data_IF_520652498127
#
_entry.id   IF_520652498127
#
_cell.length_a   1.000
_cell.length_b   1.000
_cell.length_c   1.000
_cell.angle_alpha   90.00
_cell.angle_beta   90.00
_cell.angle_gamma   90.00
#
_symmetry.space_group_name_H-M   'P 1'
#
loop_
_entity.id
_entity.type
_entity.pdbx_description
1 polymer ?
#
# COMPACT_ATOMS: atom_id res chain seq x y z
N UNK A 1 12.22 64.00 -0.95
CA UNK A 1 11.42 62.46 -0.43
C UNK A 1 10.08 63.60 -0.64
N UNK A 2 9.66 62.23 -0.61
CA UNK A 2 7.69 62.27 -0.84
C UNK A 2 7.41 62.33 0.17
N UNK A 3 5.67 63.32 0.90
CA UNK A 3 5.73 63.06 2.09
C UNK A 3 3.82 63.65 2.11
N UNK A 4 3.27 63.51 3.12
CA UNK A 4 1.87 63.93 3.26
C UNK A 4 0.83 62.61 2.92
N UNK A 5 1.40 61.26 3.20
CA UNK A 5 0.39 60.53 3.07
C UNK A 5 1.16 58.68 4.10
N UNK A 6 0.87 57.97 4.84
CA UNK A 6 0.92 57.19 5.69
C UNK A 6 2.05 55.93 5.13
N UNK A 7 1.82 56.17 3.52
CA UNK A 7 3.11 55.33 2.73
C UNK A 7 4.34 55.85 2.71
N UNK A 8 4.36 57.20 2.73
CA UNK A 8 5.88 58.00 3.03
C UNK A 8 6.60 57.13 3.84
N UNK A 9 8.04 57.05 3.81
CA UNK A 9 8.96 56.45 4.54
C UNK A 9 8.88 55.06 4.68
N UNK A 10 7.86 54.20 4.40
CA UNK A 10 7.75 52.99 4.69
C UNK A 10 8.93 51.94 3.43
N UNK A 11 9.09 51.03 3.65
CA UNK A 11 10.06 49.91 2.88
C UNK A 11 9.08 49.11 1.74
N UNK A 12 9.69 49.62 0.71
CA UNK A 12 9.13 49.12 -0.77
C UNK A 12 9.04 47.95 -0.98
N UNK A 13 10.01 47.56 -1.55
CA UNK A 13 10.52 46.75 -2.71
C UNK A 13 10.77 45.12 -1.93
N UNK A 14 11.42 44.66 -0.47
CA UNK A 14 11.80 43.79 -0.07
C UNK A 14 10.07 43.03 -0.33
N UNK A 15 10.75 41.54 -0.18
CA UNK A 15 9.46 40.67 0.48
C UNK A 15 9.09 40.24 1.21
N UNK A 16 10.03 41.24 2.43
CA UNK A 16 9.23 41.31 3.92
C UNK A 16 8.69 42.49 3.82
N UNK A 17 8.11 43.47 2.85
CA UNK A 17 7.56 44.90 3.11
C UNK A 17 5.99 44.42 2.67
N UNK A 18 5.09 45.06 3.07
CA UNK A 18 3.71 45.13 2.58
C UNK A 18 3.84 45.73 1.37
N UNK A 19 3.23 44.77 -0.18
CA UNK A 19 3.38 45.59 -0.88
C UNK A 19 5.11 45.45 -1.92
N UNK A 20 5.70 44.89 -1.24
CA UNK A 20 6.59 44.47 -1.57
C UNK A 20 6.75 43.00 -3.00
N UNK A 21 7.98 42.89 -3.56
CA UNK A 21 7.87 41.88 -4.56
C UNK A 21 7.95 40.86 -4.00
N UNK A 22 7.73 39.60 -4.42
CA UNK A 22 7.57 38.15 -3.75
C UNK A 22 8.87 37.51 -4.11
N UNK A 23 9.66 37.10 -3.47
CA UNK A 23 10.98 36.10 -3.57
C UNK A 23 10.40 35.65 -4.88
N UNK A 24 11.40 35.12 -5.42
CA UNK A 24 11.50 34.37 -7.04
C UNK A 24 10.21 33.89 -7.59
N UNK A 25 9.78 35.68 -8.02
CA UNK A 25 8.25 35.47 -8.95
C UNK A 25 8.60 34.73 -9.79
N UNK A 26 7.09 34.39 -10.17
CA UNK A 26 6.57 33.32 -11.21
C UNK A 26 6.87 33.58 -12.53
N UNK A 27 7.51 33.10 -12.89
CA UNK A 27 8.27 33.58 -14.68
C UNK A 27 7.60 32.69 -15.82
N UNK A 28 7.21 33.60 -16.96
CA UNK A 28 6.53 32.40 -17.58
C UNK A 28 7.30 31.58 -18.54
N UNK A 29 8.56 31.91 -18.58
CA UNK A 29 9.22 30.35 -18.80
C UNK A 29 9.69 28.65 -17.85
N UNK A 30 8.79 29.25 -16.97
CA UNK A 30 8.52 27.80 -16.18
C UNK A 30 8.60 27.29 -17.10
N UNK A 31 9.04 25.42 -17.12
CA UNK A 31 9.21 24.22 -17.96
C UNK A 31 7.78 23.94 -17.66
N UNK A 32 6.60 24.03 -18.50
CA UNK A 32 5.73 23.55 -18.06
C UNK A 32 4.77 22.60 -18.80
N UNK A 33 5.77 22.06 -19.76
CA UNK A 33 5.08 20.48 -21.05
C UNK A 33 6.44 19.88 -20.63
N UNK A 34 6.15 18.20 -20.41
CA UNK A 34 7.32 17.45 -20.69
C UNK A 34 6.67 16.51 -21.69
N UNK A 35 7.91 16.47 -22.45
CA UNK A 35 7.96 15.55 -23.03
C UNK A 35 8.03 14.22 -22.35
N UNK A 36 7.09 13.26 -23.30
CA UNK A 36 7.34 11.98 -22.85
C UNK A 36 7.50 11.06 -24.55
N UNK A 37 8.40 9.93 -24.16
CA UNK A 37 8.43 9.00 -25.65
C UNK A 37 7.42 8.42 -25.90
N UNK A 38 7.21 8.45 -27.07
CA UNK A 38 6.38 7.70 -27.88
C UNK A 38 5.85 6.81 -27.45
N UNK A 39 6.63 5.67 -27.56
CA UNK A 39 6.90 4.04 -27.19
C UNK A 39 5.99 3.68 -25.53
N UNK A 40 6.87 5.16 -24.39
CA UNK A 40 6.33 4.61 -22.96
C UNK A 40 4.59 5.41 -23.41
N UNK A 41 3.77 6.19 -23.88
CA UNK A 41 2.79 6.53 -24.64
C UNK A 41 2.33 5.30 -24.77
N UNK A 42 2.83 4.68 -25.59
CA UNK A 42 1.72 3.55 -26.63
C UNK A 42 1.48 2.52 -25.31
N UNK A 43 2.63 2.20 -24.74
CA UNK A 43 2.76 1.12 -23.51
C UNK A 43 1.77 0.83 -22.76
N UNK A 44 1.29 2.62 -21.90
CA UNK A 44 0.59 3.17 -21.16
C UNK A 44 -0.71 3.09 -22.05
N UNK A 45 -1.26 2.83 -22.97
CA UNK A 45 -2.92 2.90 -23.54
C UNK A 45 -2.97 1.91 -23.91
N UNK A 46 -1.63 0.62 -24.07
CA UNK A 46 -2.13 -0.53 -24.22
C UNK A 46 -2.47 -1.79 -23.06
N UNK A 47 -1.78 -0.98 -22.07
CA UNK A 47 -1.89 -1.19 -20.46
C UNK A 47 -3.48 -0.82 -20.04
N UNK A 48 -3.62 -0.06 -19.92
CA UNK A 48 -4.72 0.72 -19.70
C UNK A 48 -6.58 0.54 -20.93
N UNK A 49 -6.16 -0.66 -22.00
CA UNK A 49 -7.27 -0.93 -22.24
C UNK A 49 -7.39 -2.22 -22.07
N UNK A 50 -5.80 -3.15 -21.87
CA UNK A 50 -5.88 -4.79 -20.99
C UNK A 50 -6.50 -4.21 -19.54
N UNK A 51 -6.23 -3.34 -18.92
CA UNK A 51 -7.04 -3.03 -17.77
C UNK A 51 -8.20 -2.88 -17.85
N UNK A 52 -9.23 -2.74 -18.50
CA UNK A 52 -10.06 -2.15 -19.01
C UNK A 52 -11.64 -3.90 -19.69
N UNK A 53 -10.39 -4.70 -19.33
CA UNK A 53 -11.03 -5.66 -19.70
C UNK A 53 -11.19 -6.96 -18.62
N UNK A 54 -10.41 -6.26 -17.82
CA UNK A 54 -10.31 -7.58 -16.04
C UNK A 54 -11.46 -6.75 -15.21
N UNK A 55 -12.47 -7.60 -14.67
CA UNK A 55 -14.00 -6.89 -14.14
C UNK A 55 -13.13 -6.47 -12.55
N UNK A 56 -11.72 -7.16 -12.09
CA UNK A 56 -11.61 -6.97 -10.86
C UNK A 56 -10.67 -5.59 -10.81
N UNK A 57 -9.91 -5.18 -11.62
CA UNK A 57 -9.55 -4.19 -11.80
C UNK A 57 -10.79 -2.72 -12.07
N UNK A 58 -11.56 -2.85 -12.99
CA UNK A 58 -12.68 -2.04 -13.27
C UNK A 58 -13.30 -1.96 -11.89
N UNK A 59 -14.03 -2.61 -11.09
CA UNK A 59 -14.66 -2.59 -9.89
C UNK A 59 -13.33 -2.16 -8.77
N UNK A 60 -12.17 -2.47 -8.88
CA UNK A 60 -11.48 -1.75 -7.69
C UNK A 60 -11.38 -0.46 -8.09
N UNK A 61 -11.18 0.12 -9.06
CA UNK A 61 -11.28 1.25 -9.44
C UNK A 61 -13.07 2.33 -8.79
N UNK A 62 -13.48 1.35 -8.92
CA UNK A 62 -14.99 2.11 -8.57
C UNK A 62 -16.15 1.90 -9.15
N UNK A 63 -16.27 1.20 -10.22
CA UNK A 63 -17.22 1.35 -11.19
C UNK A 63 -18.29 0.53 -10.80
N UNK A 64 -19.43 0.61 -10.94
CA UNK A 64 -20.90 0.05 -10.92
C UNK A 64 -21.12 -1.22 -11.96
N UNK A 65 -20.48 -2.15 -11.82
CA UNK A 65 -20.63 -3.26 -13.31
C UNK A 65 -21.35 -4.60 -12.74
N UNK A 66 -22.25 -5.00 -11.48
CA UNK A 66 -22.56 -5.92 -11.85
C UNK A 66 -23.54 -6.51 -12.45
N UNK A 67 -24.21 -5.10 -13.42
CA UNK A 67 -25.22 -6.15 -14.19
C UNK A 67 -24.42 -6.07 -15.03
N UNK A 68 -23.24 -6.30 -15.53
CA UNK A 68 -23.04 -6.13 -16.79
C UNK A 68 -22.52 -7.42 -17.03
N UNK A 69 -23.00 -7.54 -18.33
CA UNK A 69 -22.72 -9.52 -18.63
C UNK A 69 -21.47 -10.03 -18.96
N UNK A 70 -20.86 -9.19 -19.22
CA UNK A 70 -19.24 -9.44 -19.99
C UNK A 70 -18.16 -8.47 -19.65
N UNK A 71 -16.58 -8.64 -19.64
CA UNK A 71 -15.64 -7.82 -19.86
C UNK A 71 -14.41 -8.19 -20.56
N UNK A 72 -14.34 -8.00 -22.03
CA UNK A 72 -14.42 -6.32 -21.99
C UNK A 72 -15.96 -6.54 -23.20
N UNK A 73 -17.04 -5.23 -22.29
CA UNK A 73 -18.34 -4.79 -22.98
C UNK A 73 -18.29 -4.69 -24.52
N UNK A 74 -18.57 -5.26 -25.28
CA UNK A 74 -18.77 -4.94 -26.84
C UNK A 74 -20.20 -4.82 -27.30
N UNK A 75 -20.18 -3.81 -28.06
CA UNK A 75 -22.06 -3.47 -28.69
C UNK A 75 -21.91 -3.41 -30.01
N UNK A 76 -22.91 -3.60 -30.85
CA UNK A 76 -23.74 -3.81 -32.23
C UNK A 76 -22.85 -2.35 -32.51
N UNK A 77 -22.53 -2.32 -33.66
CA UNK A 77 -22.51 -0.84 -34.42
C UNK A 77 -23.47 0.08 -34.08
N UNK A 78 -24.79 -0.58 -34.40
CA UNK A 78 -26.01 0.24 -34.33
C UNK A 78 -25.90 1.24 -33.30
N UNK A 79 -25.60 1.04 -32.32
CA UNK A 79 -25.15 2.39 -31.35
C UNK A 79 -24.64 3.62 -31.94
N UNK A 80 -23.66 3.60 -33.22
CA UNK A 80 -22.58 4.76 -33.41
C UNK A 80 -23.60 5.59 -34.27
N UNK A 81 -25.14 5.31 -34.24
CA UNK A 81 -26.55 5.77 -35.39
C UNK A 81 -27.22 6.67 -34.21
N UNK A 82 -27.01 6.33 -32.84
CA UNK A 82 -27.78 7.02 -32.08
C UNK A 82 -27.68 8.23 -31.97
N UNK A 83 -28.67 9.00 -32.04
CA UNK A 83 -28.70 10.53 -32.49
C UNK A 83 -29.07 10.97 -30.78
N UNK A 84 -30.36 10.66 -30.46
CA UNK A 84 -30.88 11.03 -28.92
C UNK A 84 -30.52 10.58 -27.41
N UNK A 85 -30.10 11.52 -26.85
CA UNK A 85 -29.91 11.32 -25.54
C UNK A 85 -30.56 10.13 -24.71
N UNK A 86 -32.30 10.14 -25.08
CA UNK A 86 -32.80 9.15 -24.75
C UNK A 86 -32.85 7.85 -24.96
N UNK A 87 -32.54 7.96 -26.24
CA UNK A 87 -31.83 6.64 -26.87
C UNK A 87 -30.76 6.05 -26.34
N UNK A 88 -30.06 6.99 -25.90
CA UNK A 88 -28.57 7.09 -25.68
C UNK A 88 -28.92 5.87 -24.11
N UNK A 89 -29.66 6.56 -23.25
CA UNK A 89 -30.00 5.94 -21.68
C UNK A 89 -30.74 4.82 -21.65
N UNK A 90 -31.57 4.40 -23.12
CA UNK A 90 -32.46 3.42 -23.24
C UNK A 90 -30.90 1.74 -23.30
N UNK A 91 -29.92 2.19 -24.26
CA UNK A 91 -29.00 1.52 -24.87
C UNK A 91 -28.50 0.89 -23.36
N UNK A 92 -27.84 1.94 -22.59
CA UNK A 92 -26.78 1.91 -21.37
C UNK A 92 -27.85 0.87 -20.34
N UNK A 93 -29.24 1.62 -20.01
CA UNK A 93 -29.92 0.50 -19.36
C UNK A 93 -30.03 -1.24 -19.75
N UNK A 94 -30.28 -1.10 -21.30
CA UNK A 94 -30.35 -2.70 -21.65
C UNK A 94 -29.41 -3.13 -21.53
N UNK A 95 -27.99 -2.56 -21.77
CA UNK A 95 -26.75 -2.94 -21.50
C UNK A 95 -26.12 -3.48 -19.53
N UNK A 96 -27.01 -2.58 -19.08
CA UNK A 96 -26.57 -2.79 -17.52
C UNK A 96 -25.65 -1.84 -17.18
N UNK A 97 -25.06 -0.92 -17.63
CA UNK A 97 -23.84 0.27 -17.76
C UNK A 97 -24.58 1.54 -17.11
N UNK A 98 -26.12 1.57 -16.80
CA UNK A 98 -26.84 3.11 -16.62
C UNK A 98 -26.42 3.15 -14.56
N UNK A 99 -26.23 1.66 -14.08
CA UNK A 99 -25.94 2.37 -12.37
C UNK A 99 -24.76 2.67 -11.85
N UNK A 100 -23.32 3.10 -13.20
CA UNK A 100 -22.58 3.68 -13.32
C UNK A 100 -22.51 5.47 -13.72
N UNK A 101 -23.70 5.35 -14.68
CA UNK A 101 -23.92 6.65 -15.07
C UNK A 101 -24.57 7.40 -13.74
N UNK A 102 -25.81 6.92 -13.16
CA UNK A 102 -26.54 7.33 -11.84
C UNK A 102 -25.45 7.30 -10.70
N UNK A 103 -24.77 7.31 -10.48
CA UNK A 103 -23.61 7.24 -9.22
C UNK A 103 -22.47 8.16 -10.06
N UNK A 104 -22.35 8.55 -11.02
CA UNK A 104 -21.45 9.98 -11.54
C UNK A 104 -22.65 10.80 -11.69
N UNK A 105 -24.17 10.56 -12.11
CA UNK A 105 -25.21 12.11 -12.03
C UNK A 105 -25.13 12.05 -10.53
N UNK A 106 -25.61 11.39 -9.15
CA UNK A 106 -24.99 11.48 -8.01
C UNK A 106 -24.39 12.23 -7.16
N UNK A 107 -23.08 12.12 -7.83
CA UNK A 107 -21.95 12.33 -7.71
C UNK A 107 -21.43 13.89 -7.37
N UNK A 108 -22.44 14.61 -8.40
CA UNK A 108 -21.99 15.69 -8.67
C UNK A 108 -21.99 17.15 -7.70
N UNK A 109 -21.19 17.53 -7.12
CA UNK A 109 -20.79 18.29 -5.97
C UNK A 109 -20.13 19.43 -6.32
N UNK A 110 -20.64 20.42 -5.52
CA UNK A 110 -20.17 21.92 -5.68
C UNK A 110 -18.68 21.71 -4.91
N UNK A 111 -17.50 22.34 -5.59
CA UNK A 111 -16.03 22.33 -5.43
C UNK A 111 -15.91 23.00 -4.31
N UNK A 112 -15.29 22.89 -3.08
CA UNK A 112 -14.70 23.07 -2.25
C UNK A 112 -13.46 24.15 -2.47
N UNK A 113 -13.19 25.84 -2.02
CA UNK A 113 -12.45 26.22 -1.71
C UNK A 113 -12.12 27.35 -3.04
N UNK A 114 -11.02 28.16 -3.55
CA UNK A 114 -11.11 29.41 -4.65
C UNK A 114 -11.21 28.57 -5.76
N UNK A 115 -11.39 27.04 -6.06
CA UNK A 115 -11.59 26.73 -7.64
C UNK A 115 -13.06 26.90 -7.92
N UNK A 116 -13.86 27.23 -7.43
CA UNK A 116 -15.29 27.63 -7.27
C UNK A 116 -15.19 28.82 -8.23
N UNK A 117 -14.39 29.66 -7.68
CA UNK A 117 -14.66 31.18 -8.60
C UNK A 117 -13.15 31.08 -9.71
N UNK A 118 -12.83 30.33 -9.94
CA UNK A 118 -12.26 29.87 -11.50
C UNK A 118 -12.90 29.08 -12.60
N UNK A 119 -14.10 29.08 -12.30
CA UNK A 119 -15.32 28.43 -13.63
C UNK A 119 -14.54 26.90 -13.07
N UNK A 120 -14.72 26.54 -12.09
CA UNK A 120 -14.20 24.81 -12.07
C UNK A 120 -15.31 24.62 -10.47
N UNK A 121 -16.62 25.18 -10.60
CA UNK A 121 -17.60 25.26 -9.46
C UNK A 121 -18.09 24.29 -9.13
N UNK A 122 -18.28 22.41 -10.14
CA UNK A 122 -18.34 21.30 -9.86
C UNK A 122 -17.40 20.47 -10.10
N UNK A 123 -18.10 19.30 -9.38
CA UNK A 123 -17.19 18.20 -10.04
C UNK A 123 -17.74 17.01 -9.62
N UNK A 124 -17.52 15.64 -11.12
CA UNK A 124 -18.42 14.59 -10.87
C UNK A 124 -17.15 13.34 -11.12
N UNK A 125 -17.91 12.50 -10.75
CA UNK A 125 -17.19 11.19 -11.19
C UNK A 125 -16.89 10.73 -12.46
N UNK A 126 -16.00 9.97 -12.97
CA UNK A 126 -15.96 9.14 -14.35
C UNK A 126 -16.63 8.44 -14.54
N UNK A 127 -17.91 7.83 -15.16
CA UNK A 127 -18.52 7.31 -15.53
C UNK A 127 -17.59 6.34 -17.08
N UNK A 128 -19.15 5.92 -17.12
CA UNK A 128 -18.08 4.54 -18.39
C UNK A 128 -17.40 5.74 -19.95
N UNK A 129 -16.94 5.10 -20.26
CA UNK A 129 -15.89 5.49 -21.43
C UNK A 129 -16.55 4.97 -22.77
N UNK A 130 -16.99 5.26 -23.80
CA UNK A 130 -17.47 4.59 -24.83
C UNK A 130 -16.85 5.12 -25.73
N UNK A 131 -16.32 3.52 -26.76
CA UNK A 131 -15.33 3.72 -28.03
C UNK A 131 -15.60 3.54 -29.39
N UNK A 132 -16.01 4.41 -30.21
CA UNK A 132 -16.20 4.18 -31.23
C UNK A 132 -15.12 3.98 -32.67
N UNK A 133 -15.51 2.93 -33.55
CA UNK A 133 -14.85 3.00 -34.75
C UNK A 133 -14.90 4.50 -36.09
N UNK A 134 -16.05 4.86 -36.15
CA UNK A 134 -16.29 5.27 -37.69
C UNK A 134 -16.12 6.75 -36.98
N UNK A 135 -15.62 7.93 -38.13
CA UNK A 135 -16.06 8.98 -37.95
C UNK A 135 -16.69 9.83 -38.45
N UNK A 136 -17.28 10.74 -37.87
CA UNK A 136 -18.52 11.32 -37.67
C UNK A 136 -19.70 10.87 -37.38
N UNK A 137 -19.26 9.28 -36.43
CA UNK A 137 -20.02 8.80 -35.34
C UNK A 137 -21.42 9.38 -35.14
N UNK A 138 -22.98 9.60 -35.36
CA UNK A 138 -23.94 10.44 -34.35
C UNK A 138 -23.98 10.15 -32.95
N UNK A 139 -23.49 9.14 -32.57
CA UNK A 139 -23.41 8.87 -30.87
C UNK A 139 -22.19 10.17 -30.21
N UNK A 140 -21.83 10.47 -30.91
CA UNK A 140 -20.79 11.71 -29.99
C UNK A 140 -22.05 12.74 -29.16
N UNK A 141 -22.91 12.97 -29.98
CA UNK A 141 -23.56 14.29 -29.62
C UNK A 141 -24.80 13.41 -28.76
N UNK A 142 -25.42 12.34 -28.97
CA UNK A 142 -25.98 11.33 -28.06
C UNK A 142 -25.43 11.61 -26.63
N UNK A 143 -24.11 10.58 -26.34
CA UNK A 143 -23.57 10.81 -24.72
C UNK A 143 -22.70 11.67 -24.64
N UNK A 144 -22.48 12.81 -25.10
CA UNK A 144 -21.62 13.62 -24.45
C UNK A 144 -22.49 14.34 -23.61
N UNK A 145 -23.62 14.92 -23.72
CA UNK A 145 -24.27 15.42 -22.11
C UNK A 145 -24.69 14.72 -21.18
N UNK A 146 -24.45 13.09 -21.21
CA UNK A 146 -25.03 12.26 -20.35
C UNK A 146 -23.74 12.65 -18.87
N UNK A 147 -23.87 13.03 -17.69
CA UNK A 147 -23.15 12.63 -16.66
C UNK A 147 -22.15 11.76 -16.38
N UNK A 148 -21.16 12.00 -16.38
CA UNK A 148 -19.74 11.14 -16.02
C UNK A 148 -19.17 10.46 -17.70
N UNK A 149 -20.07 10.42 -18.47
CA UNK A 149 -19.85 9.70 -19.52
C UNK A 149 -18.90 10.31 -20.64
N UNK A 150 -17.87 9.82 -20.98
CA UNK A 150 -17.23 10.23 -22.04
C UNK A 150 -17.09 9.61 -22.86
N UNK A 151 -16.91 10.13 -24.16
CA UNK A 151 -16.48 9.52 -25.70
C UNK A 151 -15.02 9.53 -26.26
N UNK A 152 -14.90 8.75 -27.05
CA UNK A 152 -13.83 8.70 -27.62
C UNK A 152 -13.72 7.90 -28.75
N UNK A 153 -12.64 7.96 -30.49
CA UNK A 153 -12.64 7.12 -31.25
C UNK A 153 -11.43 6.63 -30.90
N UNK A 154 -11.35 5.33 -31.34
CA UNK A 154 -10.34 4.13 -31.25
C UNK A 154 -9.01 4.69 -31.80
N UNK A 155 -8.99 5.24 -32.91
CA UNK A 155 -7.76 5.64 -33.50
C UNK A 155 -6.82 6.91 -33.06
N UNK A 156 -7.89 7.85 -31.89
CA UNK A 156 -7.13 8.56 -31.02
C UNK A 156 -7.83 8.53 -29.37
N UNK A 157 -7.14 6.82 -29.23
CA UNK A 157 -7.28 6.77 -27.54
C UNK A 157 -6.30 7.57 -26.89
N UNK A 158 -6.97 8.35 -25.90
CA UNK A 158 -6.34 9.11 -25.41
C UNK A 158 -6.45 8.44 -23.59
N UNK A 159 -4.81 8.14 -23.03
CA UNK A 159 -4.45 7.33 -21.73
C UNK A 159 -5.36 8.40 -20.37
N UNK A 160 -5.63 9.65 -20.64
CA UNK A 160 -5.72 10.61 -19.57
C UNK A 160 -7.31 10.38 -19.66
N UNK A 161 -8.20 9.82 -20.83
CA UNK A 161 -9.35 9.43 -20.73
C UNK A 161 -9.68 7.98 -20.13
N UNK A 162 -8.39 6.74 -20.79
CA UNK A 162 -8.46 5.45 -19.87
C UNK A 162 -8.13 5.36 -18.80
N UNK A 163 -7.21 5.90 -18.11
CA UNK A 163 -6.78 5.73 -16.70
C UNK A 163 -6.62 7.82 -15.69
N UNK A 164 -8.38 7.82 -15.79
CA UNK A 164 -8.19 9.41 -15.01
C UNK A 164 -7.46 9.01 -13.93
N UNK A 165 -6.64 10.14 -13.35
CA UNK A 165 -5.74 10.48 -12.14
C UNK A 165 -4.52 9.05 -12.26
N UNK A 166 -4.79 8.92 -13.21
CA UNK A 166 -3.47 7.59 -13.26
C UNK A 166 -3.60 6.19 -12.73
N UNK A 167 -5.53 5.97 -12.29
CA UNK A 167 -5.76 4.70 -12.47
C UNK A 167 -6.20 4.06 -13.15
N UNK A 168 -5.78 2.67 -13.48
CA UNK A 168 -6.41 1.62 -14.47
C UNK A 168 -7.44 0.92 -14.08
N UNK A 169 -8.09 0.51 -15.12
CA UNK A 169 -9.25 -0.17 -14.83
C UNK A 169 -10.82 0.76 -15.01
N UNK A 170 -10.59 1.55 -16.12
CA UNK A 170 -12.01 2.95 -16.26
C UNK A 170 -12.76 1.23 -16.82
N UNK A 171 -14.20 1.66 -16.78
CA UNK A 171 -15.16 0.89 -17.58
C UNK A 171 -15.12 1.60 -18.91
N UNK A 172 -15.28 0.72 -20.05
CA UNK A 172 -15.06 0.93 -21.84
C UNK A 172 -16.62 0.75 -22.28
N UNK A 173 -16.86 0.90 -22.81
CA UNK A 173 -17.88 0.10 -23.93
C UNK A 173 -17.43 0.14 -25.38
N UNK A 174 -16.61 -0.85 -25.76
CA UNK A 174 -16.62 -0.77 -27.45
C UNK A 174 -17.90 -0.86 -28.27
N UNK A 175 -17.71 -0.24 -29.37
CA UNK A 175 -18.56 -0.95 -30.66
C UNK A 175 -17.41 -1.75 -31.36
N UNK A 176 -18.54 -2.59 -31.66
CA UNK A 176 -17.81 -3.68 -32.98
C UNK A 176 -16.90 -3.18 -33.80
N UNK A 177 -17.28 -2.57 -34.57
CA UNK A 177 -16.12 -1.91 -35.06
C UNK A 177 -14.91 -1.27 -34.47
N UNK A 178 -15.00 -0.39 -33.50
CA UNK A 178 -14.08 -0.28 -32.84
C UNK A 178 -13.10 -1.05 -32.21
N UNK A 179 -13.34 -2.32 -31.71
CA UNK A 179 -13.00 -3.70 -31.20
C UNK A 179 -12.18 -4.41 -31.87
N UNK A 180 -12.77 -4.09 -33.33
CA UNK A 180 -11.90 -4.93 -34.41
C UNK A 180 -10.78 -4.08 -34.84
N UNK A 181 -10.89 -2.47 -34.81
CA UNK A 181 -9.83 -1.74 -35.35
C UNK A 181 -8.57 -1.98 -34.57
N UNK A 182 -8.73 -2.30 -32.92
CA UNK A 182 -7.30 -2.74 -32.15
C UNK A 182 -6.65 -3.64 -33.01
N UNK A 183 -6.87 -4.43 -33.16
CA UNK A 183 -5.64 -5.59 -34.06
C UNK A 183 -4.96 -4.84 -34.86
N UNK A 184 -5.37 -3.97 -35.92
CA UNK A 184 -4.67 -3.03 -36.90
C UNK A 184 -4.23 -1.98 -36.32
N UNK A 185 -4.29 -1.55 -35.14
CA UNK A 185 -3.84 -0.36 -34.80
C UNK A 185 -2.90 -0.79 -33.56
N UNK A 186 -2.80 -1.91 -33.03
CA UNK A 186 -1.56 -2.45 -31.95
C UNK A 186 -1.13 -3.91 -32.00
N UNK A 187 -1.72 -4.65 -33.19
CA UNK A 187 -1.15 -5.94 -33.80
C UNK A 187 -1.02 -6.53 -32.57
N UNK A 188 -0.44 -7.74 -33.00
CA UNK A 188 -0.84 -8.90 -31.73
C UNK A 188 0.92 -9.21 -31.01
N UNK A 189 1.06 -10.16 -30.39
CA UNK A 189 1.83 -10.37 -29.95
C UNK A 189 2.97 -10.93 -31.14
N UNK A 190 2.40 -11.63 -31.98
CA UNK A 190 3.17 -11.91 -33.03
C UNK A 190 3.04 -11.36 -34.24
N UNK A 191 2.44 -10.47 -34.91
CA UNK A 191 2.49 -9.66 -36.18
C UNK A 191 2.25 -8.04 -35.51
N UNK A 192 3.73 -7.62 -35.88
CA UNK A 192 3.88 -5.63 -35.88
C UNK A 192 2.00 -5.08 -36.25
N UNK A 193 2.15 -4.06 -35.60
CA UNK A 193 1.00 -3.07 -35.80
C UNK A 193 1.10 -2.30 -37.10
N UNK A 194 0.33 -2.58 -38.06
CA UNK A 194 -0.49 -1.60 -39.22
C UNK A 194 -0.04 -0.46 -39.23
N UNK A 195 -0.81 -0.03 -38.61
CA UNK A 195 -1.05 1.49 -38.24
C UNK A 195 0.19 2.24 -37.76
N UNK A 196 0.98 1.73 -36.95
CA UNK A 196 1.98 2.42 -36.24
C UNK A 196 3.54 1.52 -37.05
N UNK A 197 3.93 2.43 -37.48
CA UNK A 197 5.07 2.10 -37.88
C UNK A 197 5.88 1.80 -36.33
N UNK A 198 6.68 0.45 -36.93
CA UNK A 198 7.66 0.07 -36.04
C UNK A 198 7.25 -0.51 -34.57
N UNK A 199 5.71 -0.48 -34.49
CA UNK A 199 5.59 -0.72 -33.31
C UNK A 199 4.76 -2.31 -32.69
N UNK A 200 5.28 -2.77 -31.68
CA UNK A 200 4.98 -4.03 -31.13
C UNK A 200 4.43 -3.69 -29.96
N UNK A 201 3.53 -5.05 -29.59
CA UNK A 201 3.12 -4.92 -28.08
C UNK A 201 4.33 -5.26 -26.74
N UNK A 202 3.83 -4.76 -26.09
CA UNK A 202 5.49 -4.91 -25.03
C UNK A 202 5.45 -6.32 -24.34
N UNK A 203 6.76 -7.11 -24.11
CA UNK A 203 6.70 -8.46 -24.14
C UNK A 203 6.36 -8.59 -22.63
N UNK A 204 6.01 -9.14 -21.97
CA UNK A 204 5.70 -9.16 -20.68
C UNK A 204 7.15 -10.19 -20.02
N UNK A 205 7.79 -9.79 -18.71
CA UNK A 205 9.16 -10.12 -18.36
C UNK A 205 8.68 -12.19 -17.99
N UNK A 206 7.11 -12.23 -17.39
CA UNK A 206 6.88 -13.64 -16.89
C UNK A 206 5.78 -13.89 -18.31
N UNK A 207 6.05 -15.19 -18.39
CA UNK A 207 4.44 -15.77 -19.20
C UNK A 207 3.32 -15.86 -18.80
N UNK A 208 3.59 -16.67 -17.29
CA UNK A 208 2.67 -16.84 -16.62
C UNK A 208 2.34 -15.88 -15.26
N UNK A 209 2.11 -15.08 -14.94
CA UNK A 209 1.80 -14.11 -13.66
C UNK A 209 1.48 -14.83 -12.63
N UNK A 210 0.36 -15.98 -12.32
CA UNK A 210 0.45 -16.79 -11.31
C UNK A 210 1.49 -17.94 -10.60
N UNK A 211 2.30 -16.64 -10.24
CA UNK A 211 3.12 -17.21 -9.21
C UNK A 211 2.88 -18.23 -7.75
N UNK A 212 1.69 -18.11 -7.51
CA UNK A 212 1.48 -19.22 -6.95
C UNK A 212 0.57 -20.94 -7.29
N UNK A 213 0.68 -20.82 -8.72
CA UNK A 213 0.51 -21.87 -9.52
C UNK A 213 1.87 -22.16 -9.93
N UNK A 214 2.85 -21.32 -10.12
CA UNK A 214 4.56 -21.70 -10.50
C UNK A 214 5.01 -22.49 -9.15
N UNK A 215 4.99 -21.70 -7.98
CA UNK A 215 5.78 -22.13 -6.93
C UNK A 215 4.74 -23.39 -6.32
N UNK A 216 3.42 -23.92 -6.64
CA UNK A 216 2.65 -24.79 -6.26
C UNK A 216 3.11 -26.48 -7.03
N UNK A 217 3.65 -26.10 -8.15
CA UNK A 217 4.07 -26.81 -9.48
C UNK A 217 4.87 -28.12 -8.54
N UNK A 218 4.29 -29.41 -9.51
CA UNK A 218 5.42 -30.41 -8.48
C UNK A 218 6.76 -30.29 -9.10
N UNK A 219 7.23 -30.14 -9.97
CA UNK A 219 8.33 -30.28 -10.53
C UNK A 219 9.45 -28.91 -9.56
N UNK A 220 8.20 -27.78 -9.10
CA UNK A 220 9.17 -27.15 -7.53
C UNK A 220 9.03 -27.59 -5.87
N UNK A 221 8.12 -28.22 -6.02
CA UNK A 221 7.79 -28.81 -4.91
C UNK A 221 8.60 -29.84 -4.86
N UNK A 222 8.62 -30.96 -5.95
CA UNK A 222 9.92 -32.06 -5.33
C UNK A 222 11.50 -31.08 -5.12
N UNK A 223 11.49 -30.84 -5.47
CA UNK A 223 12.92 -30.15 -5.43
C UNK A 223 13.22 -29.03 -3.95
N UNK A 224 12.33 -28.18 -3.54
CA UNK A 224 12.10 -27.66 -2.49
C UNK A 224 12.42 -28.10 -1.16
N UNK A 225 13.44 -27.80 -0.09
CA UNK A 225 13.68 -28.15 1.21
C UNK A 225 12.30 -28.14 2.06
N UNK A 226 11.38 -29.21 2.81
CA UNK A 226 10.82 -28.77 3.79
C UNK A 226 11.00 -27.09 4.94
N UNK A 227 9.84 -26.86 4.88
CA UNK A 227 10.07 -25.38 5.79
C UNK A 227 10.32 -25.95 6.93
N UNK A 228 11.50 -25.01 7.65
CA UNK A 228 12.32 -25.03 9.16
C UNK A 228 10.85 -24.37 9.75
N UNK A 229 10.27 -25.41 10.57
CA UNK A 229 9.36 -24.81 11.68
C UNK A 229 10.37 -24.26 13.17
N UNK A 230 11.36 -24.53 13.47
CA UNK A 230 11.81 -24.31 14.52
C UNK A 230 12.62 -23.09 14.55
N UNK A 231 11.81 -22.17 15.19
CA UNK A 231 12.22 -20.34 15.25
C UNK A 231 12.39 -20.46 16.69
N UNK A 232 13.95 -20.58 16.99
CA UNK A 232 14.30 -20.50 18.55
C UNK A 232 14.54 -18.89 18.57
N UNK A 233 13.32 -18.40 19.20
CA UNK A 233 13.95 -16.95 20.14
C UNK A 233 14.89 -17.36 21.19
N UNK A 234 15.24 -16.07 21.47
CA UNK A 234 16.58 -16.07 22.22
C UNK A 234 15.84 -15.92 23.70
N UNK A 235 15.43 -16.97 24.53
CA UNK A 235 15.14 -16.50 25.83
C UNK A 235 15.52 -16.02 26.57
N UNK A 236 15.07 -15.02 27.74
CA UNK A 236 15.64 -14.38 29.11
C UNK A 236 16.59 -15.75 29.74
N UNK A 237 17.65 -14.81 29.79
CA UNK A 237 19.15 -16.03 30.19
C UNK A 237 19.05 -15.85 31.68
N UNK A 238 18.10 -16.52 31.99
CA UNK A 238 18.13 -17.22 33.49
C UNK A 238 19.54 -16.64 34.44
N UNK A 239 19.62 -16.01 35.59
CA UNK A 239 21.17 -16.54 36.09
C UNK A 239 20.87 -18.02 36.94
N UNK A 240 21.67 -18.94 36.73
CA UNK A 240 21.57 -20.01 37.15
C UNK A 240 21.88 -20.44 38.78
N UNK A 241 22.89 -19.49 39.20
CA UNK A 241 23.39 -19.62 40.94
C UNK A 241 22.08 -18.88 41.74
N UNK A 242 21.11 -17.84 41.32
CA UNK A 242 19.72 -17.44 42.02
C UNK A 242 18.76 -18.90 41.41
N UNK A 243 18.23 -18.65 40.04
CA UNK A 243 17.89 -19.88 39.70
C UNK A 243 17.88 -20.97 39.61
N UNK A 244 17.45 -22.19 40.97
CA UNK A 244 17.39 -22.89 41.15
C UNK A 244 17.58 -23.96 39.87
N UNK A 245 16.61 -23.86 39.08
CA UNK A 245 15.94 -24.79 38.12
C UNK A 245 16.70 -25.00 36.73
N UNK A 246 17.26 -23.88 36.28
CA UNK A 246 18.16 -23.30 35.68
C UNK A 246 19.70 -23.88 36.08
N UNK A 247 19.90 -24.09 37.41
CA UNK A 247 21.49 -24.70 37.86
C UNK A 247 21.26 -26.19 37.51
N UNK A 248 19.74 -26.87 38.08
CA UNK A 248 19.69 -27.89 37.84
C UNK A 248 19.75 -28.72 36.05
N UNK A 249 19.23 -28.17 35.33
CA UNK A 249 19.52 -27.88 33.95
C UNK A 249 20.72 -28.12 33.88
N UNK A 250 21.80 -27.30 34.11
CA UNK A 250 22.77 -26.99 33.85
C UNK A 250 24.02 -28.34 34.20
N UNK A 251 23.70 -28.67 35.74
CA UNK A 251 24.16 -29.20 36.56
C UNK A 251 23.47 -29.88 37.26
N UNK A 252 23.21 -31.11 36.86
CA UNK A 252 21.98 -32.66 37.54
C UNK A 252 23.09 -32.45 39.41
N UNK A 253 24.15 -32.44 39.15
CA UNK A 253 24.97 -32.85 40.84
C UNK A 253 24.41 -31.73 41.88
N UNK A 254 23.91 -30.22 41.15
CA UNK A 254 23.91 -29.61 42.01
C UNK A 254 22.77 -29.46 43.11
N UNK A 255 22.17 -30.55 42.72
CA UNK A 255 20.73 -30.91 43.66
C UNK A 255 20.94 -32.13 44.82
N UNK A 256 22.20 -33.12 44.61
CA UNK A 256 22.61 -33.47 45.49
C UNK A 256 23.88 -33.28 46.72
N UNK A 257 24.76 -31.83 46.01
CA UNK A 257 25.54 -31.41 46.51
C UNK A 257 24.91 -29.99 47.47
N UNK A 258 23.76 -29.65 47.21
CA UNK A 258 23.05 -28.81 47.81
C UNK A 258 22.45 -29.65 49.05
N UNK A 259 21.88 -31.15 48.85
CA UNK A 259 21.49 -31.71 49.97
C UNK A 259 22.32 -31.80 50.98
N UNK A 260 23.44 -32.32 50.68
CA UNK A 260 24.51 -32.90 51.08
C UNK A 260 24.87 -31.59 52.03
N UNK A 261 25.27 -30.47 51.61
CA UNK A 261 25.45 -29.64 52.52
C UNK A 261 24.40 -29.05 53.57
N UNK A 262 23.52 -29.07 53.57
CA UNK A 262 22.81 -29.09 54.17
C UNK A 262 22.26 -29.83 55.29
N UNK A 263 22.42 -31.22 55.04
CA UNK A 263 22.47 -32.37 56.21
C UNK A 263 24.14 -32.37 56.82
N UNK A 264 24.79 -31.76 56.23
CA UNK A 264 26.08 -31.65 57.12
C UNK A 264 26.11 -30.22 58.02
N UNK A 265 25.39 -29.23 57.55
CA UNK A 265 24.94 -28.06 58.16
C UNK A 265 23.83 -27.87 59.50
N UNK A 266 23.23 -29.27 59.43
CA UNK A 266 22.24 -29.78 60.38
C UNK A 266 23.21 -30.23 61.53
N UNK A 267 24.33 -31.61 60.91
CA UNK A 267 25.02 -31.77 62.06
C UNK A 267 25.96 -30.77 62.84
N UNK A 268 26.60 -30.07 61.56
CA UNK A 268 26.92 -28.97 62.59
C UNK A 268 26.52 -27.93 63.55
N UNK A 269 25.31 -27.53 63.29
CA UNK A 269 24.37 -26.52 64.24
C UNK A 269 24.75 -27.22 65.46
N UNK A 270 24.12 -29.10 65.94
CA UNK A 270 23.43 -29.59 66.42
C UNK A 270 25.17 -30.13 67.51
N UNK A 271 26.03 -30.20 66.67
CA UNK A 271 27.70 -30.58 67.53
C UNK A 271 27.94 -28.95 68.02
N UNK A 272 27.41 -27.98 66.87
CA UNK A 272 28.23 -26.69 68.15
C UNK A 272 27.32 -26.26 69.28
N UNK A 273 26.01 -27.22 69.11
CA UNK A 273 25.00 -26.31 70.38
C UNK A 273 25.51 -27.46 71.71
N UNK A 274 25.76 -29.15 71.39
CA UNK A 274 26.83 -29.70 72.20
C UNK A 274 28.22 -29.23 72.66
N UNK A 275 29.09 -28.72 72.23
CA UNK A 275 30.26 -28.07 72.53
C UNK A 275 29.71 -27.00 73.28
N UNK A 276 28.69 -26.01 73.14
CA UNK A 276 28.18 -24.41 73.75
C UNK A 276 27.74 -25.20 74.86
N UNK A 277 26.74 -26.18 75.05
CA UNK A 277 26.38 -26.67 76.19
C UNK A 277 27.44 -27.59 77.33
N UNK A 278 28.45 -28.34 76.34
CA UNK A 278 29.80 -28.42 77.45
C UNK A 278 30.61 -27.41 78.07
N UNK A 279 30.67 -26.10 76.85
CA UNK A 279 31.21 -25.16 77.53
C UNK A 279 30.59 -24.69 78.69
N UNK A 280 29.12 -24.39 79.05
CA UNK A 280 28.45 -23.59 79.64
C UNK A 280 28.41 -24.76 81.12
N UNK A 281 28.94 -26.12 80.96
CA UNK A 281 29.06 -27.04 82.42
C UNK A 281 29.54 -25.44 83.28
N UNK A 282 29.38 -25.56 84.49
CA UNK A 282 29.68 -24.45 85.40
C UNK A 282 31.34 -25.40 86.14
N UNK A 283 32.15 -24.10 85.77
CA UNK A 283 33.76 -25.12 85.85
C UNK A 283 33.76 -24.42 87.57
N UNK A 284 34.54 -26.14 87.69
CA UNK A 284 34.62 -26.28 89.44
C UNK A 284 35.18 -24.84 90.32
N UNK A 285 34.50 -25.03 91.00
CA UNK A 285 35.08 -22.78 92.31
C UNK A 285 36.33 -22.96 91.71
N UNK A 286 37.26 -23.97 92.08
CA UNK A 286 38.55 -23.99 91.80
C UNK A 286 39.02 -23.41 90.73
N UNK A 287 39.25 -24.50 89.70
CA UNK A 287 39.24 -23.73 88.20
C UNK A 287 38.89 -22.36 87.98
N UNK A 288 37.84 -21.86 88.20
CA UNK A 288 37.34 -20.52 88.11
C UNK A 288 37.84 -19.43 89.01
N UNK A 289 38.38 -20.11 90.34
CA UNK A 289 39.37 -19.35 90.87
C UNK A 289 40.84 -19.41 90.45
N UNK A 290 41.45 -20.29 90.37
CA UNK A 290 43.23 -20.59 89.49
C UNK A 290 42.81 -19.48 88.22
N UNK A 291 41.69 -19.76 87.17
CA UNK A 291 41.81 -18.54 85.95
C UNK A 291 41.90 -17.23 86.78
N UNK A 292 40.57 -16.62 87.47
CA UNK A 292 41.00 -15.65 88.46
C UNK A 292 42.08 -14.85 89.08
N UNK A 293 42.86 -16.12 89.51
CA UNK A 293 43.79 -15.59 90.13
C UNK A 293 45.34 -15.53 88.84
N UNK A 294 45.16 -16.18 87.91
CA UNK A 294 46.16 -16.15 86.85
C UNK A 294 45.76 -14.78 86.43
N UNK A 295 44.33 -14.16 85.98
CA UNK A 295 43.98 -13.19 85.32
C UNK A 295 44.19 -11.78 86.09
N UNK A 296 44.28 -11.83 87.50
CA UNK A 296 44.90 -10.78 88.52
C UNK A 296 46.16 -10.97 88.93
N UNK A 297 46.87 -11.66 88.69
CA UNK A 297 48.34 -12.17 88.62
C UNK A 297 49.09 -11.20 87.29
N UNK A 298 48.42 -10.74 86.57
CA UNK A 298 48.46 -10.27 84.98
C UNK A 298 48.17 -8.65 85.14
N UNK A 299 47.39 -8.56 86.21
CA UNK A 299 46.75 -6.70 86.35
C UNK A 299 47.55 -6.42 87.37
#
# INVERSE_FOLDING_TARGET
PGGGTHRAGQGAFGNMCRGGRMFAPTKIWRRWHRKINVNQKRYAVASAIAASAIPALVMARGHRIEAVSEMPLVVSDAVEGVEKTSAAIKVLKQVGAYPDVEKAKDSQGIRPGKGKMRNRRYISRKGPLIVYGTEGAKLVKAFRNIPGVEVANVERLNLLKLAPGGHLGRFVIWTKSAYEKLDSIYGSFDKPSEKKKGYVLPRAKMVNADLARIINSDEIQSVVKPIKNEIKRAPLKKNPLKNLNVMLKLNPYAKTARRMALLAEAQRVKAKKEKLDKKRKPVSKEEATAIKTAGKAWY
#
